data_IF_412609831479
#
_entry.id   IF_412609831479
#
_cell.length_a   1.000
_cell.length_b   1.000
_cell.length_c   1.000
_cell.angle_alpha   90.00
_cell.angle_beta   90.00
_cell.angle_gamma   90.00
#
_symmetry.space_group_name_H-M   'P 1'
#
loop_
_entity.id
_entity.type
_entity.pdbx_description
1 polymer ?
#
# COMPACT_ATOMS: atom_id res chain seq x y z
N UNK A 1 -19.13 -0.75 7.10
CA UNK A 1 -18.41 -1.97 6.58
C UNK A 1 -16.97 -1.82 6.49
N UNK A 2 -16.54 -2.63 6.28
CA UNK A 2 -15.14 -2.81 6.72
C UNK A 2 -14.32 -2.66 5.22
N UNK A 3 -12.87 -2.70 5.83
CA UNK A 3 -11.99 -2.77 4.51
C UNK A 3 -11.72 -4.19 4.04
N UNK A 4 -11.53 -4.00 2.68
CA UNK A 4 -11.69 -5.77 2.39
C UNK A 4 -10.11 -5.43 2.02
N UNK A 5 -9.12 -6.75 1.63
CA UNK A 5 -8.08 -6.42 1.28
C UNK A 5 -8.04 -8.18 0.46
N UNK A 6 -7.77 -7.95 -1.18
CA UNK A 6 -7.72 -9.07 -1.18
C UNK A 6 -5.68 -9.30 -1.67
N UNK A 7 -5.00 -9.68 -1.75
CA UNK A 7 -3.90 -10.24 -2.19
C UNK A 7 -3.95 -11.18 -3.57
N UNK A 8 -2.73 -10.00 -3.78
CA UNK A 8 -2.11 -10.93 -5.46
C UNK A 8 -0.86 -11.49 -5.37
N UNK A 9 -0.45 -12.31 -5.66
CA UNK A 9 1.13 -12.45 -6.36
C UNK A 9 1.83 -12.19 -7.51
N UNK A 10 2.98 -11.21 -7.79
CA UNK A 10 2.92 -11.29 -8.97
C UNK A 10 4.92 -11.52 -8.58
N UNK A 11 5.19 -12.58 -8.90
CA UNK A 11 6.99 -13.07 -8.39
C UNK A 11 6.98 -12.52 -7.22
N UNK A 12 7.63 -12.39 -6.91
CA UNK A 12 8.36 -11.72 -5.55
C UNK A 12 7.58 -10.38 -4.88
N UNK A 13 6.80 -9.82 -5.53
CA UNK A 13 5.81 -8.94 -5.48
C UNK A 13 4.24 -9.36 -5.13
N UNK A 14 3.79 -8.37 -3.63
CA UNK A 14 2.60 -8.81 -3.72
C UNK A 14 1.94 -6.78 -3.53
N UNK A 15 0.74 -7.42 -4.82
CA UNK A 15 -0.39 -6.81 -4.51
C UNK A 15 -1.34 -6.80 -3.84
N UNK A 16 -1.48 -5.27 -2.89
CA UNK A 16 -3.05 -5.31 -1.99
C UNK A 16 -4.17 -4.90 -2.76
N UNK A 17 -5.16 -5.41 -3.13
CA UNK A 17 -6.86 -4.50 -3.71
C UNK A 17 -6.95 -3.87 -2.52
N UNK A 18 -7.60 -3.05 -2.30
CA UNK A 18 -7.96 -2.43 -1.62
C UNK A 18 -9.30 -2.21 -1.73
N UNK A 19 -10.65 -2.61 -0.75
CA UNK A 19 -12.06 -1.94 -1.30
C UNK A 19 -12.36 -1.83 -0.09
N UNK A 20 -13.67 -0.51 0.13
CA UNK A 20 -13.97 -0.16 1.40
C UNK A 20 -14.21 1.59 0.81
N UNK A 21 -15.40 1.70 1.33
CA UNK A 21 -15.43 3.33 2.20
C UNK A 21 -14.60 3.83 3.05
N UNK A 22 -15.14 4.41 3.83
CA UNK A 22 -14.16 4.92 5.03
C UNK A 22 -13.05 3.83 5.88
N UNK A 23 -13.03 2.83 5.37
CA UNK A 23 -12.72 1.47 6.20
C UNK A 23 -11.54 1.25 6.33
N UNK A 24 -10.38 2.12 5.64
CA UNK A 24 -9.23 1.69 6.82
C UNK A 24 -9.08 2.25 8.38
N UNK A 25 -10.28 2.68 8.95
CA UNK A 25 -10.67 3.11 10.28
C UNK A 25 -10.41 1.79 10.92
N UNK A 26 -10.93 0.47 10.58
CA UNK A 26 -11.45 -0.40 10.95
C UNK A 26 -10.09 -0.80 11.46
N UNK A 27 -9.25 -0.12 12.08
CA UNK A 27 -8.12 -0.50 12.69
C UNK A 27 -7.12 -1.06 12.20
N UNK A 28 -6.33 -2.74 12.43
CA UNK A 28 -5.31 -2.35 12.25
C UNK A 28 -4.93 -3.64 11.12
N UNK A 29 -6.37 -4.02 10.35
CA UNK A 29 -6.41 -4.58 9.24
C UNK A 29 -5.75 -4.56 8.33
N UNK A 30 -4.95 -3.74 7.48
CA UNK A 30 -3.56 -3.79 6.88
C UNK A 30 -2.21 -4.14 7.60
N UNK A 31 -2.28 -3.53 8.63
CA UNK A 31 -0.89 -3.76 9.01
C UNK A 31 -0.75 -4.96 9.38
N UNK A 32 -1.89 -6.18 9.65
CA UNK A 32 -2.29 -7.43 10.15
C UNK A 32 -1.67 -8.44 9.15
N UNK A 33 -2.38 -7.95 7.65
CA UNK A 33 -2.13 -8.70 6.76
C UNK A 33 -0.59 -8.85 6.21
N UNK A 34 -0.43 -7.11 6.17
CA UNK A 34 1.43 -7.25 6.33
C UNK A 34 2.22 -7.53 6.81
N UNK A 35 1.65 -8.00 8.01
CA UNK A 35 2.67 -8.65 9.04
C UNK A 35 2.45 -10.02 9.03
N UNK A 36 1.15 -10.60 8.75
CA UNK A 36 1.42 -11.75 8.42
C UNK A 36 2.39 -12.43 7.15
N UNK A 37 2.31 -11.56 5.61
CA UNK A 37 2.67 -11.42 4.57
C UNK A 37 4.64 -11.31 4.94
N UNK A 38 4.86 -10.50 5.81
CA UNK A 38 5.98 -10.28 6.04
C UNK A 38 6.52 -11.37 6.80
N UNK A 39 5.96 -12.04 7.68
CA UNK A 39 6.70 -13.18 8.38
C UNK A 39 6.96 -14.82 7.44
N UNK A 40 5.89 -14.39 6.15
CA UNK A 40 6.32 -15.14 4.69
C UNK A 40 7.01 -15.31 4.41
N UNK A 41 8.02 -13.82 4.28
CA UNK A 41 9.17 -13.45 3.49
C UNK A 41 8.74 -12.38 2.18
N UNK A 42 7.95 -12.52 2.42
CA UNK A 42 7.44 -10.63 1.25
C UNK A 42 7.66 -9.91 1.79
N UNK A 43 8.20 -9.12 1.15
CA UNK A 43 9.10 -7.69 1.32
C UNK A 43 8.22 -6.48 0.52
N UNK A 44 8.27 -6.87 -0.49
CA UNK A 44 7.75 -5.62 -1.69
C UNK A 44 6.21 -5.53 -2.23
N UNK A 45 5.41 -4.53 -2.18
CA UNK A 45 4.36 -4.70 -1.94
C UNK A 45 3.85 -3.01 -2.77
N UNK A 46 2.39 -3.69 -3.57
CA UNK A 46 1.62 -2.89 -4.21
C UNK A 46 0.51 -2.20 -3.40
N UNK A 47 0.14 -1.32 -2.98
CA UNK A 47 -1.05 -1.14 -2.23
C UNK A 47 -2.22 -0.35 -3.77
N UNK A 48 -3.30 -0.72 -4.15
CA UNK A 48 -3.94 -0.27 -5.48
C UNK A 48 -5.28 -0.04 -4.32
N UNK A 49 -5.15 1.28 -4.91
CA UNK A 49 -6.46 2.09 -3.86
C UNK A 49 -7.73 2.40 -4.68
N UNK A 50 -7.42 1.46 -5.59
CA UNK A 50 -8.39 1.89 -6.34
C UNK A 50 -10.35 2.35 -6.27
N UNK A 51 -10.77 1.24 -5.20
CA UNK A 51 -11.68 1.01 -5.06
C UNK A 51 -11.74 1.29 -3.49
N UNK A 52 -11.07 2.41 -2.55
CA UNK A 52 -10.94 3.04 -1.91
C UNK A 52 -11.27 4.18 -1.81
N UNK A 53 -12.51 4.73 -1.57
CA UNK A 53 -13.10 6.24 -1.45
C UNK A 53 -12.36 6.88 -1.21
N UNK A 54 -12.31 6.94 0.12
CA UNK A 54 -11.96 7.69 1.09
C UNK A 54 -10.84 7.48 1.99
N UNK A 55 -10.21 8.16 2.57
CA UNK A 55 -9.26 7.86 3.51
C UNK A 55 -9.43 9.05 4.44
N UNK A 56 -8.95 8.42 6.19
CA UNK A 56 -8.85 9.70 7.19
C UNK A 56 -7.99 9.59 7.75
N UNK A 57 -7.70 10.42 8.47
CA UNK A 57 -6.13 10.23 9.07
C UNK A 57 -5.75 9.46 9.83
N UNK A 58 -6.35 8.72 10.39
CA UNK A 58 -6.08 6.91 10.40
C UNK A 58 -5.39 6.12 9.54
N UNK A 59 -6.06 6.24 8.71
CA UNK A 59 -5.61 5.26 7.50
C UNK A 59 -4.65 5.69 6.78
N UNK A 60 -4.65 6.75 7.04
CA UNK A 60 -3.44 7.41 6.58
C UNK A 60 -1.82 7.03 7.10
N UNK A 61 -1.83 7.03 8.56
CA UNK A 61 -1.48 6.25 9.64
C UNK A 61 -1.25 5.17 9.48
N UNK A 62 -1.60 4.30 9.16
CA UNK A 62 -1.54 2.93 8.78
C UNK A 62 -0.78 2.79 7.26
N UNK A 63 -1.07 3.49 6.45
CA UNK A 63 -0.07 3.33 5.24
C UNK A 63 0.96 3.62 5.71
N UNK A 64 1.40 4.64 6.30
CA UNK A 64 2.86 5.04 6.58
C UNK A 64 3.68 4.23 7.19
N UNK A 65 2.49 3.58 8.42
CA UNK A 65 3.23 2.48 9.70
C UNK A 65 3.57 1.16 8.78
N UNK A 66 2.51 0.88 7.87
CA UNK A 66 2.90 -0.14 7.01
C UNK A 66 4.02 -0.40 6.10
N UNK A 67 4.77 1.23 5.38
CA UNK A 67 5.71 1.47 4.78
C UNK A 67 7.14 1.61 5.60
N UNK A 68 6.82 1.78 6.52
CA UNK A 68 7.93 1.99 7.78
C UNK A 68 8.62 0.71 8.15
N UNK A 69 7.32 -0.25 8.11
CA UNK A 69 7.91 -1.63 8.64
C UNK A 69 8.57 -2.55 7.15
N UNK A 70 8.06 -2.43 6.16
CA UNK A 70 8.45 -2.69 5.18
C UNK A 70 10.10 -2.24 4.33
N UNK A 71 10.21 -1.03 4.98
CA UNK A 71 11.58 -0.35 5.15
C UNK A 71 12.82 -0.96 5.62
N UNK A 72 12.08 -1.40 7.27
CA UNK A 72 12.98 -1.49 8.12
C UNK A 72 13.10 -2.90 7.91
N UNK A 73 12.78 -4.24 7.51
CA UNK A 73 12.73 -5.38 6.46
C UNK A 73 13.79 -5.22 5.04
N UNK A 74 14.08 -3.76 4.97
CA UNK A 74 14.71 -3.90 3.44
C UNK A 74 13.83 -4.47 2.38
N UNK A 75 12.70 -4.00 2.57
CA UNK A 75 11.30 -3.68 1.52
C UNK A 75 11.02 -2.52 1.22
N UNK A 76 9.86 -2.33 0.75
CA UNK A 76 9.30 -1.18 -0.34
C UNK A 76 7.68 -1.32 -0.43
N UNK A 77 7.39 -0.51 -0.45
CA UNK A 77 5.71 -0.11 -0.55
C UNK A 77 5.25 0.94 -1.34
N UNK A 78 4.69 0.72 -2.96
CA UNK A 78 4.36 1.68 -3.71
C UNK A 78 2.73 1.87 -3.90
N UNK A 79 2.35 2.91 -4.27
CA UNK A 79 0.98 3.12 -4.30
C UNK A 79 0.40 2.91 -5.60
N UNK A 80 -0.85 2.61 -5.96
CA UNK A 80 -1.31 3.15 -6.85
C UNK A 80 -2.59 3.58 -7.13
N UNK A 81 -3.33 4.53 -8.63
CA UNK A 81 -4.68 4.05 -8.53
C UNK A 81 -5.60 5.19 -7.47
N UNK A 82 -5.11 5.79 -6.73
CA UNK A 82 -5.60 7.11 -5.52
C UNK A 82 -6.45 7.46 -6.64
N UNK A 83 -8.16 7.87 -6.04
CA UNK A 83 -8.86 8.46 -6.76
C UNK A 83 -8.43 9.78 -6.57
N UNK A 84 -9.23 11.00 -7.21
CA UNK A 84 -8.74 12.37 -6.81
C UNK A 84 -8.66 12.91 -5.64
N UNK A 85 -10.00 12.47 -4.79
CA UNK A 85 -9.47 12.81 -3.20
C UNK A 85 -8.43 12.35 -2.79
N UNK A 86 -8.10 11.09 -2.30
CA UNK A 86 -7.22 10.37 -2.02
C UNK A 86 -5.86 10.91 -2.85
N UNK A 87 -5.72 11.11 -3.59
CA UNK A 87 -4.52 11.62 -4.59
C UNK A 87 -3.97 12.84 -3.68
N UNK A 88 -5.28 13.40 -3.79
CA UNK A 88 -5.24 15.15 -2.99
C UNK A 88 -4.41 14.78 -1.66
N UNK A 89 -5.27 13.98 -0.80
CA UNK A 89 -4.49 14.15 0.53
C UNK A 89 -3.47 13.74 0.52
N UNK A 90 -3.47 12.01 -0.06
CA UNK A 90 -1.46 11.84 -0.23
C UNK A 90 -0.60 13.21 -0.47
N UNK A 91 -0.99 13.73 -1.42
CA UNK A 91 0.13 15.28 -1.78
C UNK A 91 -0.68 16.11 -0.40
N UNK A 92 -1.26 16.68 -0.13
CA UNK A 92 -1.80 17.55 0.93
C UNK A 92 -0.26 17.04 2.07
N UNK A 93 -0.66 16.08 2.39
CA UNK A 93 0.02 15.33 3.75
C UNK A 93 1.82 15.39 3.52
N UNK A 94 1.92 15.08 2.29
CA UNK A 94 3.25 15.01 1.84
C UNK A 94 3.85 13.91 1.82
N UNK A 95 2.49 12.76 1.80
CA UNK A 95 2.98 11.14 2.01
C UNK A 95 3.40 10.89 0.74
N UNK A 96 3.32 11.61 -0.85
CA UNK A 96 3.70 11.12 -1.62
C UNK A 96 4.74 11.54 -2.03
N UNK A 97 5.81 12.09 -0.97
CA UNK A 97 6.72 12.38 -0.75
C UNK A 97 7.61 11.24 -0.52
N UNK A 98 7.19 10.51 0.30
CA UNK A 98 8.16 9.21 0.80
C UNK A 98 7.35 8.19 0.56
N UNK A 99 5.90 7.66 -0.05
CA UNK A 99 5.84 6.96 -0.76
C UNK A 99 5.59 6.97 -1.94
N UNK A 100 6.05 6.76 -2.91
CA UNK A 100 6.23 6.71 -4.57
C UNK A 100 4.56 6.67 -4.83
N UNK A 101 4.37 7.30 -5.48
CA UNK A 101 2.64 6.94 -6.26
C UNK A 101 2.64 7.20 -7.46
N UNK A 102 2.45 5.85 -8.18
CA UNK A 102 2.38 5.64 -10.21
C UNK A 102 1.09 5.28 -10.61
N UNK A 103 1.13 5.74 -11.74
CA UNK A 103 -0.42 5.63 -12.80
C UNK A 103 -1.09 3.97 -12.17
N UNK A 104 -0.19 3.13 -13.16
CA UNK A 104 -0.61 2.01 -13.30
C UNK A 104 0.58 0.86 -12.15
N UNK A 105 -0.14 -0.09 -12.46
CA UNK A 105 0.21 -1.73 -11.68
C UNK A 105 1.70 -1.91 -12.72
N UNK A 106 1.99 -1.96 -13.67
CA UNK A 106 3.21 -1.87 -14.36
C UNK A 106 4.10 -1.56 -13.75
N UNK A 107 3.99 0.05 -14.36
CA UNK A 107 5.51 1.10 -13.75
C UNK A 107 5.38 0.59 -12.27
N UNK A 108 4.45 0.62 -11.06
CA UNK A 108 4.90 0.44 -9.91
C UNK A 108 5.85 -1.42 -9.68
N UNK A 109 4.91 -2.36 -10.19
CA UNK A 109 5.80 -3.68 -10.11
C UNK A 109 7.34 -3.08 -10.58
N UNK A 110 7.74 -2.59 -11.79
CA UNK A 110 8.88 -1.99 -12.73
C UNK A 110 9.76 -1.07 -11.59
N UNK A 111 9.09 -0.44 -11.08
CA UNK A 111 10.02 0.45 -9.83
C UNK A 111 10.62 -0.19 -8.91
N UNK A 112 9.64 -1.89 -8.23
CA UNK A 112 10.12 -2.48 -7.22
C UNK A 112 11.04 -3.53 -7.76
N UNK A 113 10.79 -4.02 -8.96
CA UNK A 113 12.11 -4.98 -9.61
C UNK A 113 13.06 -4.39 -9.74
N UNK A 114 13.57 -3.09 -9.57
CA UNK A 114 14.86 -2.58 -9.17
C UNK A 114 15.32 -3.02 -7.87
N UNK A 115 14.48 -2.88 -6.79
CA UNK A 115 14.79 -3.31 -5.60
C UNK A 115 14.98 -4.10 -5.39
N UNK A 116 14.77 -5.64 -5.67
CA UNK A 116 14.56 -7.35 -5.49
C UNK A 116 15.78 -7.34 -6.26
N UNK A 117 16.74 -8.26 -4.70
CA UNK A 117 18.20 -8.47 -5.45
C UNK A 117 17.51 -9.98 -6.38
N UNK A 118 18.35 -9.75 -6.81
CA UNK A 118 18.93 -11.26 -7.69
C UNK A 118 19.17 -12.41 -7.80
#
# INVERSE_FOLDING_TARGET
MGLVINSREIGAIVVLDLSGDSSITDGTVLQQKVRGLLAEGKRFFVLNLQNVRYLDSFGLGQIVATFQALRNQQGDLKIINPNSKVKDLLRYTRIDKVIQVLPTEAEAVQELQKSIPS
#
